data_IF_196862906014
#
_entry.id   IF_196862906014
#
_cell.length_a   1.000
_cell.length_b   1.000
_cell.length_c   1.000
_cell.angle_alpha   90.00
_cell.angle_beta   90.00
_cell.angle_gamma   90.00
#
_symmetry.space_group_name_H-M   'P 1'
#
loop_
_entity.id
_entity.type
_entity.pdbx_description
1 polymer ?
#
# COMPACT_ATOMS: atom_id res chain seq x y z
N UNK A 1 -19.22 -17.81 -3.61
CA UNK A 1 -19.41 -16.37 -3.70
C UNK A 1 -19.90 -16.31 -4.62
N UNK A 2 -20.98 -15.75 -5.13
CA UNK A 2 -21.78 -15.31 -6.34
C UNK A 2 -21.33 -14.40 -6.83
N UNK A 3 -20.87 -14.44 -8.50
CA UNK A 3 -19.93 -13.77 -9.16
C UNK A 3 -20.86 -12.22 -8.97
N UNK A 4 -21.98 -11.87 -9.10
CA UNK A 4 -22.73 -10.95 -9.17
C UNK A 4 -22.74 -9.80 -7.55
N UNK A 5 -22.12 -10.08 -7.11
CA UNK A 5 -21.50 -9.42 -5.91
C UNK A 5 -20.27 -8.57 -5.89
N UNK A 6 -19.32 -9.99 -6.93
CA UNK A 6 -17.84 -9.51 -6.66
C UNK A 6 -18.43 -8.04 -8.17
N UNK A 7 -18.85 -8.51 -9.06
CA UNK A 7 -19.55 -7.37 -10.29
C UNK A 7 -19.73 -6.02 -9.65
N UNK A 8 -20.61 -6.04 -8.59
CA UNK A 8 -21.55 -4.55 -8.05
C UNK A 8 -20.51 -3.78 -7.12
N UNK A 9 -19.41 -5.13 -6.40
CA UNK A 9 -18.58 -3.54 -5.57
C UNK A 9 -17.71 -3.04 -6.61
N UNK A 10 -17.07 -4.24 -7.78
CA UNK A 10 -15.83 -3.89 -8.72
C UNK A 10 -16.39 -2.53 -9.40
N UNK A 11 -17.73 -2.36 -10.03
CA UNK A 11 -18.52 -1.27 -10.90
C UNK A 11 -19.14 -0.05 -9.72
N UNK A 12 -18.79 0.10 -8.39
CA UNK A 12 -19.32 0.94 -7.79
C UNK A 12 -18.83 2.58 -7.91
N UNK A 13 -18.89 3.38 -8.98
CA UNK A 13 -18.31 4.57 -8.45
C UNK A 13 -18.90 5.34 -7.30
N UNK A 14 -18.27 5.79 -6.61
CA UNK A 14 -18.02 6.51 -5.30
C UNK A 14 -18.66 7.97 -5.95
N UNK A 15 -19.72 8.68 -5.93
CA UNK A 15 -20.41 9.69 -6.35
C UNK A 15 -19.00 10.92 -6.38
N UNK A 16 -18.72 11.77 -7.45
CA UNK A 16 -18.08 12.77 -7.25
C UNK A 16 -18.34 13.94 -5.64
N UNK A 17 -17.69 14.23 -5.11
CA UNK A 17 -17.77 15.46 -3.75
C UNK A 17 -17.00 16.12 -4.09
N UNK A 18 -17.87 17.20 -3.91
CA UNK A 18 -16.87 18.99 -3.80
C UNK A 18 -16.43 19.02 -3.28
N UNK A 19 -15.00 18.65 -2.81
CA UNK A 19 -13.87 19.47 -2.19
C UNK A 19 -13.24 20.46 -2.63
N UNK A 20 -12.70 21.24 -1.59
CA UNK A 20 -12.82 22.65 -1.31
C UNK A 20 -10.95 22.72 -2.81
N UNK A 21 -10.68 23.50 -3.64
CA UNK A 21 -9.99 23.21 -4.62
C UNK A 21 -8.00 23.40 -3.52
N UNK A 22 -8.16 24.20 -2.48
CA UNK A 22 -7.64 24.57 -1.59
C UNK A 22 -6.49 23.40 -0.85
N UNK A 23 -8.09 22.53 -0.43
CA UNK A 23 -7.63 21.08 -0.17
C UNK A 23 -7.12 20.09 -1.35
N UNK A 24 -7.42 19.74 -2.00
CA UNK A 24 -7.06 19.00 -3.28
C UNK A 24 -5.81 19.39 -3.45
N UNK A 25 -5.05 20.71 -3.57
CA UNK A 25 -4.05 21.07 -3.63
C UNK A 25 -2.72 21.12 -2.80
N UNK A 26 -3.78 21.03 -1.35
CA UNK A 26 -2.82 20.14 0.15
C UNK A 26 -2.50 18.95 -0.25
N UNK A 27 -3.32 17.96 -1.04
CA UNK A 27 -3.37 16.91 -0.91
C UNK A 27 -2.51 16.10 -1.82
N UNK A 28 -2.61 17.00 -3.02
CA UNK A 28 -1.46 16.73 -4.42
C UNK A 28 0.02 17.20 -3.99
N UNK A 29 -0.02 18.07 -3.00
CA UNK A 29 1.51 18.43 -3.07
C UNK A 29 1.89 17.52 -1.50
N UNK A 30 1.08 16.75 -0.96
CA UNK A 30 1.64 15.88 0.24
C UNK A 30 2.13 15.11 -0.80
N UNK A 31 1.63 14.42 -1.48
CA UNK A 31 1.42 13.00 -2.48
C UNK A 31 2.51 13.31 -3.12
N UNK A 32 3.27 14.63 -3.97
CA UNK A 32 4.02 14.70 -4.86
C UNK A 32 5.49 14.40 -3.98
N UNK A 33 5.47 15.46 -2.96
CA UNK A 33 6.77 14.92 -2.13
C UNK A 33 7.00 13.93 -1.61
N UNK A 34 6.10 12.86 -0.82
CA UNK A 34 5.98 11.92 -0.37
C UNK A 34 6.26 10.61 -1.05
N UNK A 35 6.03 11.01 -2.52
CA UNK A 35 7.20 10.09 -3.81
C UNK A 35 7.66 10.12 -4.20
N UNK A 36 8.43 11.81 -4.19
CA UNK A 36 9.72 12.11 -4.24
C UNK A 36 10.57 11.42 -3.32
N UNK A 37 10.26 11.92 -2.07
CA UNK A 37 10.96 11.29 -1.20
C UNK A 37 11.33 9.20 -0.82
N UNK A 38 9.82 8.67 -1.40
CA UNK A 38 10.34 7.66 -1.19
C UNK A 38 10.61 7.12 -2.43
N UNK A 39 10.20 7.49 -3.67
CA UNK A 39 11.44 7.31 -4.62
C UNK A 39 12.72 7.48 -4.65
N UNK A 40 13.42 8.43 -3.85
CA UNK A 40 14.76 8.73 -4.05
C UNK A 40 14.94 7.79 -2.87
N UNK A 41 14.94 7.52 -1.47
CA UNK A 41 14.94 6.62 -0.43
C UNK A 41 14.51 5.33 -1.11
N UNK A 42 14.37 5.05 -1.80
CA UNK A 42 13.96 3.66 -2.61
C UNK A 42 15.00 3.35 -3.43
N UNK A 43 15.38 4.31 -4.52
CA UNK A 43 16.47 4.46 -5.52
C UNK A 43 18.01 4.40 -4.57
N UNK A 44 17.96 5.02 -3.22
CA UNK A 44 19.14 4.93 -2.36
C UNK A 44 19.47 3.59 -1.80
N UNK A 45 18.25 3.07 -1.76
CA UNK A 45 18.46 1.45 -1.08
C UNK A 45 18.72 1.04 -1.50
N UNK A 46 18.35 0.79 -3.43
CA UNK A 46 18.97 0.22 -4.26
C UNK A 46 20.38 0.05 -4.73
N UNK A 47 21.10 0.79 -4.39
CA UNK A 47 22.17 1.42 -4.64
C UNK A 47 23.22 1.02 -3.60
N UNK A 48 22.86 0.77 -2.86
CA UNK A 48 23.29 -0.27 -1.69
C UNK A 48 23.96 -1.52 -1.58
N UNK A 49 24.99 -2.43 -1.47
CA UNK A 49 25.91 -3.20 -1.49
C UNK A 49 24.76 -4.42 -1.26
N UNK A 50 24.69 -5.93 -1.70
CA UNK A 50 23.57 -6.53 -0.83
C UNK A 50 24.21 -7.14 0.58
N UNK A 51 23.57 -7.71 1.56
CA UNK A 51 23.63 -7.42 3.10
C UNK A 51 24.36 -6.28 3.81
N UNK A 52 24.65 -5.03 3.48
CA UNK A 52 24.76 -4.32 4.25
C UNK A 52 23.57 -3.58 5.31
N UNK A 53 24.07 -3.56 6.20
CA UNK A 53 22.81 -3.35 7.60
C UNK A 53 22.32 -2.08 6.98
N UNK A 54 22.89 -0.86 6.61
CA UNK A 54 22.11 -0.14 5.85
C UNK A 54 21.42 0.00 5.42
N UNK A 55 20.95 -0.87 4.50
CA UNK A 55 19.49 -1.47 3.92
C UNK A 55 18.49 -1.42 4.34
N UNK A 56 18.57 -2.45 6.00
CA UNK A 56 17.55 -2.62 6.86
C UNK A 56 16.49 -1.55 7.49
N UNK A 57 17.94 -0.26 7.52
CA UNK A 57 17.69 0.99 8.18
C UNK A 57 16.41 1.74 6.80
N UNK A 58 17.79 1.70 5.76
CA UNK A 58 16.74 2.20 4.62
C UNK A 58 15.69 2.12 4.36
N UNK A 59 14.96 0.77 4.24
CA UNK A 59 13.84 0.04 3.97
C UNK A 59 12.73 0.17 5.00
N UNK A 60 13.07 0.44 6.12
CA UNK A 60 12.11 0.77 7.53
C UNK A 60 12.00 2.03 7.46
N UNK A 61 13.16 3.32 7.06
CA UNK A 61 12.61 4.61 6.72
C UNK A 61 11.82 4.71 5.37
N UNK A 62 12.06 4.08 4.33
CA UNK A 62 10.88 4.01 3.30
C UNK A 62 9.52 3.63 3.61
N UNK A 63 9.13 3.05 4.79
CA UNK A 63 7.76 1.86 5.17
C UNK A 63 7.47 3.07 6.20
N UNK A 64 8.59 3.77 6.78
CA UNK A 64 7.59 5.16 7.62
C UNK A 64 7.41 6.20 6.57
N UNK A 65 8.44 6.50 5.79
CA UNK A 65 7.67 7.62 4.73
C UNK A 65 6.51 7.38 3.89
N UNK A 66 6.44 6.33 3.35
CA UNK A 66 4.88 5.37 3.08
C UNK A 66 3.70 5.52 4.01
N UNK A 67 3.82 5.07 5.31
CA UNK A 67 2.90 5.14 6.10
C UNK A 67 2.59 6.22 6.53
N UNK A 68 3.76 7.38 7.19
CA UNK A 68 3.23 8.67 6.98
C UNK A 68 2.48 9.48 6.06
N UNK A 69 2.93 8.86 4.47
CA UNK A 69 2.40 9.57 3.56
C UNK A 69 0.71 9.30 3.39
N UNK A 70 0.67 7.89 3.93
CA UNK A 70 -0.66 7.52 3.52
C UNK A 70 -1.95 8.01 5.22
N UNK A 71 -1.09 8.61 6.01
CA UNK A 71 -2.03 9.30 7.04
C UNK A 71 -1.97 10.49 6.47
N UNK A 72 -1.36 11.45 6.31
CA UNK A 72 -0.82 13.19 5.81
C UNK A 72 -1.88 13.19 4.98
N UNK A 73 -1.83 12.21 3.91
CA UNK A 73 -2.81 12.47 2.47
C UNK A 73 -4.25 12.57 2.94
N UNK A 74 -4.70 12.44 3.68
CA UNK A 74 -6.04 12.38 4.78
C UNK A 74 -7.09 11.09 4.39
N UNK A 75 -8.32 11.46 5.31
CA UNK A 75 -8.75 10.31 5.32
C UNK A 75 -9.19 9.74 3.91
N UNK A 76 -8.69 9.06 3.26
CA UNK A 76 -9.48 8.22 2.05
C UNK A 76 -11.08 8.22 2.12
N UNK A 77 -11.84 9.42 1.54
CA UNK A 77 -13.11 8.80 1.46
C UNK A 77 -13.55 7.82 0.37
N UNK A 78 -13.29 7.02 1.08
CA UNK A 78 -13.76 5.03 0.67
C UNK A 78 -15.46 5.60 0.84
N UNK A 79 -15.79 5.18 -0.36
CA UNK A 79 -17.34 5.26 -0.44
C UNK A 79 -17.86 4.21 0.41
N UNK A 80 -18.56 3.80 0.96
CA UNK A 80 -19.52 3.20 2.16
C UNK A 80 -19.81 2.02 0.79
N UNK A 81 -19.15 0.68 0.76
CA UNK A 81 -19.10 -0.42 0.02
C UNK A 81 -20.08 -1.15 1.06
N UNK A 82 -21.29 -1.15 0.69
CA UNK A 82 -22.15 -2.26 1.49
C UNK A 82 -22.21 -3.59 1.29
N UNK A 83 -21.06 -4.45 2.05
CA UNK A 83 -20.68 -5.26 1.32
C UNK A 83 -21.68 -6.92 2.43
N UNK A 84 -22.99 -7.27 2.20
CA UNK A 84 -23.55 -8.55 2.47
C UNK A 84 -24.74 -7.51 3.98
N UNK A 85 -24.88 -6.44 3.09
CA UNK A 85 -26.04 -6.32 4.67
C UNK A 85 -25.32 -5.17 5.22
N UNK A 86 -23.64 -5.71 5.53
CA UNK A 86 -23.38 -5.09 6.87
C UNK A 86 -22.27 -4.08 6.15
N UNK A 87 -22.23 -2.40 6.80
CA UNK A 87 -21.29 -1.74 6.37
C UNK A 87 -19.80 -2.17 6.82
N UNK A 88 -19.15 -2.62 5.65
CA UNK A 88 -17.98 -3.16 5.93
C UNK A 88 -17.21 -2.16 5.61
N UNK A 89 -16.20 -1.49 6.21
CA UNK A 89 -15.04 -0.63 5.74
C UNK A 89 -13.93 -1.13 5.07
N UNK A 90 -13.84 -1.01 3.97
CA UNK A 90 -13.22 -1.54 2.96
C UNK A 90 -11.88 -1.39 2.77
N UNK A 91 -11.32 -0.66 3.87
CA UNK A 91 -9.89 -0.50 4.70
C UNK A 91 -9.69 -1.74 5.14
N UNK A 92 -10.70 -2.67 5.79
CA UNK A 92 -10.14 -3.82 6.49
C UNK A 92 -9.82 -5.19 5.32
N UNK A 93 -10.88 -5.08 4.35
CA UNK A 93 -10.66 -6.38 2.92
C UNK A 93 -8.98 -5.73 2.18
N UNK A 94 -9.30 -4.58 2.08
CA UNK A 94 -7.75 -4.05 1.48
C UNK A 94 -6.48 -4.96 2.32
N UNK A 95 -6.61 -4.27 3.29
CA UNK A 95 -5.03 -4.68 4.20
C UNK A 95 -5.34 -6.12 4.74
N UNK A 96 -6.44 -6.60 4.39
CA UNK A 96 -6.03 -8.05 4.92
C UNK A 96 -5.46 -9.07 3.68
N UNK A 97 -5.76 -8.43 2.53
CA UNK A 97 -5.63 -9.46 1.18
C UNK A 97 -4.10 -8.64 0.76
N UNK A 98 -3.61 -7.54 1.09
CA UNK A 98 -2.82 -7.07 1.20
C UNK A 98 -1.23 -7.47 2.04
N UNK A 99 -1.71 -8.38 3.53
CA UNK A 99 -0.99 -8.91 4.66
C UNK A 99 -0.70 -10.79 4.19
N UNK A 100 -1.97 -11.12 3.66
CA UNK A 100 -2.61 -12.35 2.91
C UNK A 100 -0.97 -12.64 1.96
N UNK A 101 -1.21 -11.87 1.03
CA UNK A 101 -0.12 -11.60 -0.24
C UNK A 101 1.13 -11.41 0.41
N UNK A 102 1.64 -10.52 0.95
CA UNK A 102 2.97 -10.40 1.66
C UNK A 102 3.12 -11.81 2.39
N UNK A 103 2.30 -12.18 3.98
CA UNK A 103 2.78 -13.62 4.06
C UNK A 103 3.22 -14.38 3.11
N UNK A 104 2.41 -14.76 1.85
CA UNK A 104 2.91 -15.65 0.95
C UNK A 104 4.06 -15.47 0.41
N UNK A 105 4.56 -14.08 -0.19
CA UNK A 105 5.52 -13.79 -0.67
C UNK A 105 6.85 -14.36 0.43
N UNK A 106 6.76 -13.69 1.88
CA UNK A 106 7.89 -14.07 3.20
C UNK A 106 7.99 -15.53 2.91
N UNK A 107 6.47 -16.63 2.70
CA UNK A 107 6.98 -17.99 2.84
C UNK A 107 7.70 -18.46 1.38
N UNK A 108 7.07 -17.64 0.34
CA UNK A 108 7.94 -18.26 -0.54
C UNK A 108 9.00 -18.13 -0.77
N UNK A 109 9.49 -17.15 -0.19
CA UNK A 109 11.10 -16.58 0.12
C UNK A 109 12.25 -17.60 1.10
N UNK A 110 11.20 -18.26 2.06
CA UNK A 110 11.95 -18.80 2.76
C UNK A 110 11.77 -20.14 2.58
N UNK A 111 10.91 -20.39 1.84
CA UNK A 111 11.00 -22.03 1.04
C UNK A 111 12.29 -22.08 -0.13
N UNK A 112 12.37 -21.17 -0.79
CA UNK A 112 13.36 -20.38 -1.49
C UNK A 112 15.02 -20.61 -1.05
N UNK A 113 15.13 -19.98 -0.08
CA UNK A 113 16.56 -20.37 1.01
C UNK A 113 16.97 -21.54 1.19
N UNK A 114 15.74 -22.71 0.98
CA UNK A 114 16.40 -24.05 1.05
C UNK A 114 16.86 -24.79 0.09
N UNK A 115 16.88 -24.25 -1.29
CA UNK A 115 16.91 -24.69 -2.17
C UNK A 115 18.56 -24.82 -2.48
N UNK A 116 19.45 -25.01 -2.32
CA UNK A 116 21.08 -24.75 -2.90
C UNK A 116 21.29 -24.26 -4.07
N UNK A 117 21.40 -24.40 -4.88
CA UNK A 117 21.77 -23.86 -6.55
C UNK A 117 20.78 -22.10 -6.13
N UNK A 118 20.20 -21.56 -5.40
CA UNK A 118 19.57 -20.52 -4.74
C UNK A 118 19.94 -20.59 -3.79
N UNK A 119 20.67 -20.58 -2.91
CA UNK A 119 20.89 -19.91 -1.41
C UNK A 119 21.91 -19.36 -1.53
N UNK A 120 22.74 -19.15 -2.18
CA UNK A 120 24.39 -18.03 -2.47
C UNK A 120 24.16 -16.96 -3.47
#
# INVERSE_FOLDING_TARGET
MRIDQIRAVATNVALPHQEWPSVVRRRRVIVCVVLVAGATLLAYSLNRRPGDAAFYWLTLSLAAVWALGAVLSGPLHLGSISWRGRNQRPVLTGSAVGLLLGAAFLFGGLVVRNIPPLAE
#
